data_IF_453268280341
#
_entry.id   IF_453268280341
#
_cell.length_a   1.000
_cell.length_b   1.000
_cell.length_c   1.000
_cell.angle_alpha   90.00
_cell.angle_beta   90.00
_cell.angle_gamma   90.00
#
_symmetry.space_group_name_H-M   'P 1'
#
loop_
_entity.id
_entity.type
_entity.pdbx_description
1 polymer ?
#
# COMPACT_ATOMS: atom_id res chain seq x y z
N UNK A 1 10.38 16.76 -19.81
CA UNK A 1 9.51 15.68 -18.77
C UNK A 1 8.27 16.57 -18.21
N UNK A 2 8.06 18.30 -18.61
CA UNK A 2 7.39 18.77 -18.39
C UNK A 2 5.47 19.15 -19.31
N UNK A 3 6.06 18.00 -20.36
CA UNK A 3 5.12 17.47 -21.28
C UNK A 3 4.37 15.88 -21.23
N UNK A 4 4.90 16.08 -20.12
CA UNK A 4 4.41 14.69 -20.07
C UNK A 4 3.16 14.25 -19.26
N UNK A 5 2.28 13.80 -19.25
CA UNK A 5 1.36 13.46 -18.91
C UNK A 5 0.97 13.74 -17.32
N UNK A 6 0.24 14.20 -17.05
CA UNK A 6 0.11 14.99 -15.31
C UNK A 6 0.16 13.84 -14.57
N UNK A 7 -0.06 12.66 -14.99
CA UNK A 7 -0.27 11.66 -13.92
C UNK A 7 0.61 10.41 -14.33
N UNK A 8 1.44 10.86 -15.03
CA UNK A 8 3.10 9.99 -15.09
C UNK A 8 3.89 10.63 -14.19
N UNK A 9 4.28 9.39 -13.64
CA UNK A 9 5.14 9.22 -12.14
C UNK A 9 6.34 9.56 -12.70
N UNK A 10 6.92 11.02 -12.12
CA UNK A 10 8.26 11.42 -12.49
C UNK A 10 8.95 11.42 -11.44
N UNK A 11 10.26 11.13 -11.89
CA UNK A 11 11.67 10.81 -11.05
C UNK A 11 12.38 11.74 -11.83
N UNK A 12 13.42 12.73 -10.95
CA UNK A 12 14.46 13.18 -11.96
C UNK A 12 15.77 13.00 -11.09
N UNK A 13 16.82 12.11 -11.41
CA UNK A 13 18.18 12.55 -10.09
C UNK A 13 19.31 13.61 -10.86
N UNK A 14 19.68 13.81 -10.16
CA UNK A 14 20.49 15.31 -10.31
C UNK A 14 22.14 14.56 -9.71
N UNK A 15 23.31 14.39 -10.85
CA UNK A 15 24.03 13.92 -10.27
C UNK A 15 24.53 14.82 -9.20
N UNK A 16 25.77 14.59 -8.30
CA UNK A 16 26.49 15.40 -7.40
C UNK A 16 27.97 15.39 -7.21
N UNK A 17 28.12 16.47 -8.33
CA UNK A 17 29.70 16.52 -8.75
C UNK A 17 30.21 18.01 -8.55
N UNK A 18 31.74 18.09 -8.70
CA UNK A 18 32.37 19.15 -8.24
C UNK A 18 32.18 19.79 -9.64
N UNK A 19 32.09 19.34 -10.91
CA UNK A 19 32.33 20.20 -11.78
C UNK A 19 30.80 19.69 -12.75
N UNK A 20 30.17 19.22 -12.31
CA UNK A 20 28.77 19.30 -12.96
C UNK A 20 27.43 19.40 -11.88
N UNK A 21 27.07 20.81 -11.96
CA UNK A 21 25.99 21.63 -10.83
C UNK A 21 24.31 20.64 -10.93
N UNK A 22 24.67 19.26 -11.18
CA UNK A 22 23.85 18.71 -10.81
C UNK A 22 22.35 18.59 -10.09
N UNK A 23 22.71 19.31 -8.77
CA UNK A 23 21.92 20.03 -7.50
C UNK A 23 21.06 21.46 -8.42
N UNK A 24 21.78 21.86 -8.77
CA UNK A 24 21.69 23.21 -9.52
C UNK A 24 20.09 23.05 -10.36
N UNK A 25 21.08 22.36 -11.33
CA UNK A 25 19.42 21.82 -12.33
C UNK A 25 18.86 20.75 -11.62
N UNK A 26 18.68 19.89 -10.71
CA UNK A 26 17.98 19.52 -10.26
C UNK A 26 16.77 20.12 -9.69
N UNK A 27 17.43 20.89 -8.70
CA UNK A 27 16.21 21.92 -8.25
C UNK A 27 15.73 22.83 -9.06
N UNK A 28 16.48 23.13 -9.81
CA UNK A 28 15.16 24.25 -11.39
C UNK A 28 14.47 23.60 -11.83
N UNK A 29 14.78 22.42 -11.96
CA UNK A 29 13.81 21.32 -12.42
C UNK A 29 12.76 21.13 -11.79
N UNK A 30 12.82 20.46 -10.79
CA UNK A 30 12.06 20.34 -9.77
C UNK A 30 10.89 21.65 -9.05
N UNK A 31 11.71 22.92 -8.89
CA UNK A 31 10.76 24.28 -9.20
C UNK A 31 9.75 24.26 -9.98
N UNK A 32 10.25 24.23 -11.17
CA UNK A 32 9.73 24.28 -12.66
C UNK A 32 8.07 23.15 -12.49
N UNK A 33 8.42 21.92 -12.21
CA UNK A 33 7.15 21.41 -12.11
C UNK A 33 6.41 22.02 -10.99
N UNK A 34 7.08 22.27 -9.86
CA UNK A 34 5.85 22.52 -8.87
C UNK A 34 5.14 23.73 -9.05
N UNK A 35 5.51 24.80 -10.12
CA UNK A 35 5.11 26.21 -10.28
C UNK A 35 3.99 25.67 -11.48
N UNK A 36 3.84 24.80 -12.11
CA UNK A 36 3.21 24.07 -12.88
C UNK A 36 1.98 23.04 -11.93
N UNK A 37 2.20 23.00 -10.71
CA UNK A 37 1.64 22.02 -9.94
C UNK A 37 1.71 20.47 -10.55
N UNK A 38 2.67 19.94 -10.84
CA UNK A 38 3.05 18.81 -11.90
C UNK A 38 3.97 18.19 -10.44
N UNK A 39 3.61 16.92 -10.18
CA UNK A 39 4.64 16.54 -9.32
C UNK A 39 6.03 15.62 -9.55
N UNK A 40 7.09 16.37 -8.79
CA UNK A 40 8.03 15.15 -9.50
C UNK A 40 9.16 15.30 -8.22
N UNK A 41 9.69 14.04 -8.11
CA UNK A 41 10.71 13.67 -7.01
C UNK A 41 11.92 13.47 -7.21
N UNK A 42 12.85 14.04 -6.52
CA UNK A 42 14.19 14.50 -6.49
C UNK A 42 15.32 13.64 -6.11
N UNK A 43 15.74 12.62 -6.76
CA UNK A 43 16.82 11.55 -6.62
C UNK A 43 18.19 12.54 -6.39
N UNK A 44 19.27 12.56 -5.50
CA UNK A 44 20.25 12.91 -5.47
C UNK A 44 21.42 12.54 -4.19
N UNK A 45 22.47 12.07 -4.36
CA UNK A 45 23.35 11.25 -4.01
C UNK A 45 23.92 12.51 -2.49
N UNK A 46 24.29 11.59 -1.78
CA UNK A 46 24.64 12.51 -0.21
C UNK A 46 26.47 12.72 -1.06
N UNK A 47 27.34 12.27 -0.93
CA UNK A 47 28.30 12.37 -1.10
C UNK A 47 28.84 12.78 -2.83
N UNK A 48 29.79 13.88 -2.76
CA UNK A 48 29.95 14.84 -3.87
C UNK A 48 30.78 13.19 -4.47
N UNK A 49 31.03 13.25 -6.28
CA UNK A 49 31.33 12.74 -7.21
C UNK A 49 32.78 13.27 -8.12
N UNK A 50 33.73 12.83 -8.28
CA UNK A 50 34.86 13.78 -9.12
C UNK A 50 33.73 13.41 -10.74
N UNK A 51 34.19 14.20 -11.69
CA UNK A 51 33.82 15.13 -12.55
C UNK A 51 33.43 13.20 -13.59
N UNK A 52 35.10 12.40 -13.29
CA UNK A 52 34.85 11.33 -14.16
C UNK A 52 33.88 10.46 -13.74
N UNK A 53 33.93 10.19 -12.57
CA UNK A 53 33.22 9.21 -11.42
C UNK A 53 32.14 8.25 -12.97
N UNK A 54 32.00 7.07 -12.80
CA UNK A 54 31.33 6.37 -13.95
C UNK A 54 29.89 5.17 -13.05
N UNK A 55 30.42 5.53 -11.75
CA UNK A 55 29.69 4.41 -10.82
C UNK A 55 28.73 5.14 -9.92
N UNK A 56 27.10 4.63 -9.87
CA UNK A 56 26.17 5.25 -9.48
C UNK A 56 26.87 4.44 -7.65
N UNK A 57 26.43 5.88 -6.99
CA UNK A 57 26.86 5.49 -5.28
C UNK A 57 25.25 4.75 -4.97
N UNK A 58 26.08 4.36 -3.71
CA UNK A 58 25.21 3.35 -2.95
C UNK A 58 23.93 3.65 -2.78
N UNK A 59 24.26 5.18 -2.36
CA UNK A 59 22.77 5.56 -1.57
C UNK A 59 21.57 6.00 -2.43
N UNK A 60 22.28 6.57 -3.80
CA UNK A 60 21.41 6.42 -5.00
C UNK A 60 20.98 5.76 -5.56
N UNK A 61 21.49 4.41 -5.26
CA UNK A 61 21.14 3.17 -5.96
C UNK A 61 20.42 2.40 -4.94
N UNK A 62 19.86 2.99 -4.28
CA UNK A 62 18.78 2.93 -2.83
C UNK A 62 17.51 3.32 -3.16
N UNK A 63 17.60 4.92 -3.24
CA UNK A 63 16.76 5.73 -3.75
C UNK A 63 15.90 5.67 -5.07
N UNK A 64 16.98 5.00 -6.09
CA UNK A 64 16.38 4.77 -7.58
C UNK A 64 15.31 3.29 -7.20
N UNK A 65 16.15 2.57 -6.10
CA UNK A 65 15.14 1.08 -6.00
C UNK A 65 13.88 1.89 -5.75
N UNK A 66 13.66 2.56 -4.61
CA UNK A 66 12.62 2.86 -3.85
C UNK A 66 11.86 3.57 -4.66
N UNK A 67 11.92 4.31 -5.37
CA UNK A 67 10.97 5.06 -6.25
C UNK A 67 10.55 3.78 -7.85
N UNK A 68 11.50 3.50 -8.06
CA UNK A 68 10.59 2.25 -8.99
C UNK A 68 10.18 1.50 -8.08
N UNK A 69 10.18 1.03 -7.32
CA UNK A 69 9.59 0.22 -6.46
C UNK A 69 7.96 0.78 -6.10
N UNK A 70 7.94 2.29 -5.68
CA UNK A 70 6.78 2.53 -5.55
C UNK A 70 6.06 3.28 -6.64
N UNK A 71 6.64 3.75 -7.70
CA UNK A 71 6.12 3.90 -8.72
C UNK A 71 5.39 2.85 -9.41
N UNK A 72 6.06 1.41 -9.57
CA UNK A 72 5.31 -0.20 -9.55
C UNK A 72 4.18 0.06 -8.99
N UNK A 73 3.83 0.32 -7.45
CA UNK A 73 2.92 -0.19 -7.07
C UNK A 73 1.90 1.10 -7.17
N UNK A 74 2.55 2.16 -7.33
CA UNK A 74 1.06 3.52 -8.15
C UNK A 74 0.74 2.87 -8.87
N UNK A 75 1.22 2.41 -10.10
CA UNK A 75 0.86 2.13 -11.53
C UNK A 75 -0.01 0.96 -10.97
N UNK A 76 0.48 0.14 -10.84
CA UNK A 76 -0.35 -1.27 -10.06
C UNK A 76 -1.69 -1.07 -9.97
N UNK A 77 -2.10 0.14 -9.24
CA UNK A 77 -2.98 0.14 -7.96
C UNK A 77 -4.31 0.81 -9.46
N UNK A 78 -3.50 1.56 -10.21
CA UNK A 78 -4.64 2.57 -11.33
C UNK A 78 -5.62 1.71 -12.23
N UNK A 79 -6.78 2.25 -12.01
CA UNK A 79 -7.77 1.12 -12.51
C UNK A 79 -8.17 0.47 -11.74
N UNK A 80 -7.84 -0.18 -10.44
CA UNK A 80 -8.07 -0.76 -9.63
C UNK A 80 -9.17 -0.60 -8.86
N UNK A 81 -9.78 -1.24 -8.02
CA UNK A 81 -11.11 -1.53 -7.65
C UNK A 81 -10.68 -0.99 -5.91
N UNK A 82 -11.03 -0.42 -5.14
CA UNK A 82 -10.78 -0.60 -3.75
C UNK A 82 -12.15 -1.26 -2.91
N UNK A 83 -11.94 -2.19 -2.43
CA UNK A 83 -13.27 -2.96 -1.76
C UNK A 83 -13.78 -2.30 -0.21
N UNK A 84 -14.78 -1.95 -0.05
CA UNK A 84 -15.01 -1.38 1.18
C UNK A 84 -16.03 -2.47 1.78
N UNK A 85 -15.54 -2.92 2.70
CA UNK A 85 -16.90 -3.97 3.56
C UNK A 85 -17.45 -3.07 4.29
N UNK A 86 -19.11 -2.99 3.87
CA UNK A 86 -19.68 -1.89 5.78
C UNK A 86 -19.36 -0.99 5.03
N UNK A 87 -20.02 0.04 6.23
CA UNK A 87 -19.53 1.21 5.52
C UNK A 87 -19.13 2.27 6.72
N UNK A 88 -19.53 2.84 7.57
CA UNK A 88 -19.59 3.55 9.00
C UNK A 88 -19.76 2.54 10.42
N UNK A 89 -18.52 1.87 10.82
CA UNK A 89 -18.57 1.30 11.99
C UNK A 89 -18.55 2.22 13.08
N UNK A 90 -19.60 2.00 14.00
CA UNK A 90 -19.95 2.65 14.97
C UNK A 90 -19.97 4.40 14.87
N UNK A 91 -20.15 4.69 14.13
CA UNK A 91 -20.58 6.32 14.17
C UNK A 91 -18.58 7.03 14.12
N UNK A 92 -17.87 6.13 13.69
CA UNK A 92 -15.95 6.14 13.83
C UNK A 92 -15.73 7.07 12.36
N UNK A 93 -15.62 8.43 12.28
CA UNK A 93 -15.44 8.79 10.96
C UNK A 93 -14.10 8.52 10.21
N UNK A 94 -13.26 7.87 10.80
CA UNK A 94 -12.12 7.30 10.38
C UNK A 94 -12.38 5.96 9.88
N UNK A 95 -13.46 5.53 9.78
CA UNK A 95 -13.63 4.26 9.02
C UNK A 95 -14.09 4.93 7.29
N UNK A 96 -14.89 5.93 7.43
CA UNK A 96 -15.57 6.23 5.96
C UNK A 96 -14.19 6.50 5.23
N UNK A 97 -14.63 6.11 3.99
CA UNK A 97 -13.24 6.33 2.90
C UNK A 97 -13.85 7.32 2.04
N UNK A 98 -12.90 8.26 2.12
CA UNK A 98 -12.86 9.29 0.63
C UNK A 98 -12.50 8.98 -0.63
N UNK A 99 -13.96 8.73 -1.32
CA UNK A 99 -13.28 7.60 -2.86
C UNK A 99 -12.91 8.72 -3.72
N UNK A 100 -13.24 10.62 -3.44
CA UNK A 100 -12.27 11.38 -4.61
C UNK A 100 -10.75 11.21 -3.81
N UNK A 101 -10.47 11.04 -2.72
CA UNK A 101 -8.88 10.66 -2.44
C UNK A 101 -8.46 9.55 -2.98
N UNK A 102 -8.84 9.08 -2.92
CA UNK A 102 -8.67 7.20 -3.50
C UNK A 102 -8.61 7.47 -5.17
N UNK A 103 -9.59 8.14 -5.62
CA UNK A 103 -9.46 8.47 -7.19
C UNK A 103 -8.00 9.38 -7.76
N UNK A 104 -8.24 10.23 -6.85
CA UNK A 104 -7.54 11.19 -7.14
C UNK A 104 -5.96 11.12 -7.43
N UNK A 105 -5.43 10.28 -6.02
CA UNK A 105 -4.14 9.92 -5.75
C UNK A 105 -3.71 8.89 -6.14
N UNK A 106 -4.46 7.69 -5.81
CA UNK A 106 -4.18 6.18 -6.28
C UNK A 106 -4.87 6.37 -7.83
N UNK A 107 -5.65 6.23 -8.04
CA UNK A 107 -6.21 6.07 -9.20
C UNK A 107 -7.27 5.15 -9.14
N UNK A 108 -7.66 4.59 -7.99
CA UNK A 108 -8.69 3.37 -8.20
C UNK A 108 -10.52 4.07 -7.50
N UNK A 109 -11.04 3.38 -8.13
CA UNK A 109 -12.54 3.65 -7.59
C UNK A 109 -13.14 2.93 -6.05
N UNK A 110 -13.39 3.26 -6.05
CA UNK A 110 -14.55 2.81 -4.44
C UNK A 110 -15.66 2.16 -4.84
N UNK A 111 -15.59 0.49 -4.16
CA UNK A 111 -17.36 -0.12 -4.52
C UNK A 111 -17.31 -0.57 -3.16
N UNK A 112 -18.71 -0.52 -2.55
CA UNK A 112 -18.65 -0.58 -1.49
C UNK A 112 -19.86 -1.93 -1.87
N UNK A 113 -19.47 -3.11 -0.62
CA UNK A 113 -20.33 -4.33 -0.60
C UNK A 113 -20.88 -4.45 0.80
N UNK A 114 -21.86 -4.94 1.20
CA UNK A 114 -22.74 -4.90 2.42
C UNK A 114 -22.15 -6.41 3.10
N UNK A 115 -21.64 -6.06 4.35
CA UNK A 115 -21.23 -7.25 5.22
C UNK A 115 -22.13 -8.32 5.28
N UNK A 116 -23.67 -8.37 4.95
CA UNK A 116 -24.46 -9.50 4.90
C UNK A 116 -24.01 -10.32 3.96
N UNK A 117 -23.44 -9.73 2.52
CA UNK A 117 -23.08 -10.34 1.45
C UNK A 117 -22.09 -11.11 2.07
N UNK A 118 -20.78 -11.16 3.04
CA UNK A 118 -20.15 -12.02 3.59
C UNK A 118 -20.61 -13.09 4.44
N UNK A 119 -21.18 -12.53 5.21
CA UNK A 119 -22.33 -14.11 5.87
C UNK A 119 -23.02 -14.97 4.78
N UNK A 120 -23.46 -14.40 3.55
CA UNK A 120 -24.48 -14.59 2.84
C UNK A 120 -23.76 -15.92 2.27
N UNK A 121 -22.36 -15.81 1.79
CA UNK A 121 -21.41 -16.46 0.95
C UNK A 121 -20.70 -17.31 1.93
N UNK A 122 -20.54 -17.19 3.37
CA UNK A 122 -19.99 -17.78 4.21
C UNK A 122 -21.20 -19.31 4.47
N UNK A 123 -21.87 -18.65 4.58
CA UNK A 123 -23.42 -20.11 4.78
C UNK A 123 -23.70 -21.10 3.59
N UNK A 124 -23.30 -20.32 2.64
CA UNK A 124 -24.03 -20.75 1.36
C UNK A 124 -22.24 -21.69 0.65
N UNK A 125 -21.49 -21.60 1.34
CA UNK A 125 -20.22 -22.29 1.16
C UNK A 125 -19.67 -21.31 -0.31
N UNK A 126 -19.64 -20.52 -0.73
CA UNK A 126 -19.24 -19.87 -2.02
C UNK A 126 -17.66 -19.64 -1.45
N UNK A 127 -16.41 -20.32 -1.14
CA UNK A 127 -15.21 -19.54 -1.34
C UNK A 127 -14.47 -20.70 -1.72
N UNK A 128 -13.33 -21.39 -2.15
CA UNK A 128 -11.93 -22.00 -2.30
C UNK A 128 -12.19 -22.74 -0.94
N UNK A 129 -12.41 -23.87 -1.01
CA UNK A 129 -12.04 -24.91 0.31
C UNK A 129 -10.91 -25.01 0.16
N UNK A 130 -10.23 -25.57 -0.64
CA UNK A 130 -8.43 -25.53 -0.91
C UNK A 130 -7.78 -24.79 0.10
N UNK A 131 -8.09 -23.20 -0.93
CA UNK A 131 -7.64 -22.24 0.16
C UNK A 131 -7.80 -21.68 1.43
N UNK A 132 -9.13 -22.09 2.06
CA UNK A 132 -9.39 -21.96 3.36
C UNK A 132 -9.08 -22.60 4.52
N UNK A 133 -8.54 -24.58 3.71
CA UNK A 133 -7.65 -25.45 4.21
C UNK A 133 -6.27 -25.05 4.68
N UNK A 134 -5.91 -24.37 3.57
CA UNK A 134 -4.63 -23.75 3.92
C UNK A 134 -3.95 -23.08 4.20
N UNK A 135 -5.09 -21.70 4.63
CA UNK A 135 -5.08 -20.71 5.34
C UNK A 135 -5.53 -20.95 6.61
N UNK A 136 -5.87 -22.02 6.94
CA UNK A 136 -6.27 -22.56 8.15
C UNK A 136 -5.67 -22.84 8.99
N UNK A 137 -4.76 -23.69 8.16
CA UNK A 137 -3.85 -24.58 9.22
C UNK A 137 -2.50 -23.76 9.19
N UNK A 138 -2.18 -22.62 7.98
CA UNK A 138 -0.95 -21.63 8.26
C UNK A 138 -1.13 -20.85 9.65
N UNK A 139 -2.36 -20.46 9.62
CA UNK A 139 -2.67 -19.46 10.46
C UNK A 139 -2.83 -20.10 11.92
N UNK A 140 -3.36 -21.73 12.55
CA UNK A 140 -3.02 -22.78 13.17
C UNK A 140 -2.05 -22.34 13.59
N UNK A 141 -0.56 -22.61 12.81
CA UNK A 141 0.69 -22.96 12.86
C UNK A 141 1.62 -21.54 13.12
N UNK A 142 1.15 -20.30 12.71
CA UNK A 142 2.10 -19.16 12.52
C UNK A 142 1.28 -17.98 13.83
N UNK A 143 -0.10 -17.84 13.49
CA UNK A 143 -0.13 -17.07 14.91
C UNK A 143 -0.38 -17.68 16.51
N UNK A 144 -0.35 -16.65 16.71
CA UNK A 144 -0.01 -17.36 18.50
C UNK A 144 -1.43 -16.02 19.17
N UNK A 145 -2.29 -16.95 20.10
CA UNK A 145 -3.21 -16.38 21.05
C UNK A 145 -2.46 -15.36 22.06
N UNK A 146 -2.70 -13.97 21.96
CA UNK A 146 -2.46 -12.94 23.19
C UNK A 146 -2.98 -13.30 24.94
N UNK A 147 -2.27 -12.63 25.45
CA UNK A 147 -3.11 -13.02 27.09
C UNK A 147 -4.33 -12.32 26.77
N UNK A 148 -5.65 -13.45 27.01
CA UNK A 148 -6.93 -12.51 27.57
C UNK A 148 -7.06 -11.90 28.66
N UNK A 149 -7.44 -10.71 29.36
CA UNK A 149 -7.79 -10.28 30.24
C UNK A 149 -9.05 -10.11 30.84
N UNK A 150 -9.76 -10.99 30.17
CA UNK A 150 -11.03 -11.03 30.91
C UNK A 150 -10.95 -11.84 32.14
N UNK A 151 -12.47 -11.96 32.61
CA UNK A 151 -12.85 -12.51 34.20
C UNK A 151 -13.24 -13.76 33.30
N UNK A 152 -12.29 -15.18 34.02
CA UNK A 152 -12.58 -16.81 33.34
C UNK A 152 -13.80 -16.78 33.18
N UNK A 153 -14.63 -16.42 33.90
CA UNK A 153 -16.54 -16.85 33.70
C UNK A 153 -16.65 -16.47 31.89
N UNK A 154 -15.95 -14.95 31.37
CA UNK A 154 -16.06 -14.75 29.92
C UNK A 154 -15.06 -15.42 28.70
N UNK A 155 -14.30 -15.90 29.67
CA UNK A 155 -13.19 -16.38 28.74
C UNK A 155 -13.53 -17.44 27.29
N UNK A 156 -13.11 -17.98 26.40
CA UNK A 156 -13.45 -18.50 25.78
C UNK A 156 -12.92 -20.06 25.84
N UNK A 157 -13.39 -21.03 26.13
CA UNK A 157 -12.57 -22.64 26.16
C UNK A 157 -12.14 -22.82 24.35
N UNK A 158 -11.26 -23.62 24.30
CA UNK A 158 -10.55 -24.12 23.30
C UNK A 158 -11.64 -24.57 22.04
N UNK A 159 -12.49 -25.39 22.18
CA UNK A 159 -13.54 -25.45 21.36
C UNK A 159 -14.40 -24.07 20.71
N UNK A 160 -14.37 -23.84 21.72
CA UNK A 160 -15.32 -21.94 21.51
C UNK A 160 -14.17 -20.79 20.32
N UNK A 161 -12.62 -21.09 20.86
CA UNK A 161 -11.54 -20.57 20.16
C UNK A 161 -11.46 -21.38 19.11
N UNK A 162 -11.54 -22.60 18.40
CA UNK A 162 -11.26 -23.43 17.17
C UNK A 162 -12.35 -22.70 16.29
N UNK A 163 -13.52 -22.75 16.81
CA UNK A 163 -14.56 -22.11 16.19
C UNK A 163 -14.49 -20.68 15.71
N UNK A 164 -13.80 -19.87 16.22
CA UNK A 164 -13.87 -18.47 16.59
C UNK A 164 -12.30 -18.08 14.88
N UNK A 165 -11.63 -19.19 14.84
CA UNK A 165 -10.53 -19.25 14.21
C UNK A 165 -11.15 -19.61 12.76
N UNK A 166 -12.04 -20.37 12.71
CA UNK A 166 -12.30 -21.45 11.76
C UNK A 166 -13.43 -20.17 10.92
N UNK A 167 -14.50 -19.21 11.78
CA UNK A 167 -15.17 -18.18 11.40
C UNK A 167 -14.10 -16.98 10.70
N UNK A 168 -13.29 -16.61 11.12
CA UNK A 168 -12.45 -15.39 10.65
C UNK A 168 -11.38 -16.10 9.61
N UNK A 169 -11.04 -17.16 9.93
CA UNK A 169 -10.27 -17.57 8.53
C UNK A 169 -11.39 -17.67 7.02
N UNK A 170 -12.65 -17.92 7.32
CA UNK A 170 -13.54 -18.40 6.21
C UNK A 170 -13.96 -16.81 5.74
N UNK A 171 -14.24 -16.30 6.39
CA UNK A 171 -14.50 -14.62 6.24
C UNK A 171 -12.96 -14.18 5.34
N UNK A 172 -12.34 -14.25 6.04
CA UNK A 172 -11.18 -13.59 5.32
C UNK A 172 -10.57 -14.65 3.29
N UNK A 173 -11.50 -15.91 3.32
CA UNK A 173 -11.23 -16.93 2.31
C UNK A 173 -12.21 -16.33 1.24
N UNK A 174 -13.39 -14.53 1.44
CA UNK A 174 -14.35 -14.45 0.85
C UNK A 174 -14.34 -13.18 0.20
#
# INVERSE_FOLDING_TARGET
>A
TMDMDKHTIKGVWGFNGTERPGAVYLAAVLAAHAQKGLPAFGIYGRDVQEADATEIPEDVKVKLLRFGRAAVAAATMRGKSYLQVGSVTMGIAGSIIDSAFMEEYLGMRVESVDEVEIIRRMTEGIYDEKEYEKALSWTKSHCKEGWDKNPDFVKRNDEQKDRDWKFVVKMMCI
#
